data_IF_368902285153
#
_entry.id   IF_368902285153
#
_cell.length_a   1.000
_cell.length_b   1.000
_cell.length_c   1.000
_cell.angle_alpha   90.00
_cell.angle_beta   90.00
_cell.angle_gamma   90.00
#
_symmetry.space_group_name_H-M   'P 1'
#
loop_
_entity.id
_entity.type
_entity.pdbx_description
1 polymer ?
#
# COMPACT_ATOMS: atom_id res chain seq x y z
N UNK A 1 14.93 17.01 -29.87
CA UNK A 1 13.57 16.24 -29.82
C UNK A 1 13.29 15.35 -30.45
N UNK A 2 12.92 13.76 -29.47
CA UNK A 2 12.60 12.34 -29.80
C UNK A 2 11.50 12.25 -30.03
N UNK A 3 10.85 11.32 -30.77
CA UNK A 3 9.62 10.90 -30.66
C UNK A 3 9.60 9.26 -30.32
N UNK A 4 8.86 8.84 -29.42
CA UNK A 4 9.00 7.28 -29.17
C UNK A 4 7.54 6.64 -29.38
N UNK A 5 7.16 5.33 -29.78
CA UNK A 5 5.67 4.91 -30.15
C UNK A 5 5.64 3.14 -29.75
N UNK A 6 5.14 3.39 -28.47
CA UNK A 6 5.45 1.82 -27.38
C UNK A 6 3.93 1.24 -27.49
N UNK A 7 3.18 0.02 -27.48
CA UNK A 7 2.52 -0.26 -27.32
C UNK A 7 0.80 0.81 -27.07
N UNK A 8 0.91 1.19 -28.18
CA UNK A 8 -0.11 2.39 -29.00
C UNK A 8 0.16 3.94 -27.95
N UNK A 9 0.87 3.80 -27.77
CA UNK A 9 1.43 5.38 -26.60
C UNK A 9 2.49 5.95 -27.48
N UNK A 10 2.22 7.28 -28.13
CA UNK A 10 3.35 8.38 -28.26
C UNK A 10 4.01 8.78 -27.48
N UNK A 11 5.27 9.05 -27.25
CA UNK A 11 6.23 9.86 -26.43
C UNK A 11 6.89 10.82 -27.04
N UNK A 12 6.49 12.14 -27.24
CA UNK A 12 7.33 13.38 -27.61
C UNK A 12 8.28 14.10 -26.44
N UNK A 13 9.29 13.54 -27.06
CA UNK A 13 10.48 13.98 -25.20
C UNK A 13 11.08 15.94 -26.56
N UNK A 14 10.54 16.69 -25.48
CA UNK A 14 11.29 18.24 -25.75
C UNK A 14 12.55 18.35 -25.25
N UNK A 15 13.36 18.68 -25.72
CA UNK A 15 14.48 19.08 -25.24
C UNK A 15 15.24 20.06 -25.69
N UNK A 16 16.30 20.73 -24.55
CA UNK A 16 16.67 22.29 -25.02
C UNK A 16 15.50 23.73 -24.38
N UNK A 17 15.81 24.48 -25.70
CA UNK A 17 15.09 25.94 -25.34
C UNK A 17 13.89 25.78 -26.74
N UNK A 18 12.58 25.81 -26.15
CA UNK A 18 11.80 26.62 -27.45
C UNK A 18 11.19 27.43 -27.14
N UNK A 19 11.60 28.70 -28.56
CA UNK A 19 11.27 30.24 -28.27
C UNK A 19 10.98 30.71 -29.28
N UNK A 20 10.40 31.57 -29.83
CA UNK A 20 9.67 32.28 -31.14
C UNK A 20 10.47 31.53 -32.23
N UNK A 21 11.82 31.65 -32.28
CA UNK A 21 12.67 31.29 -33.29
C UNK A 21 12.81 29.87 -33.90
N UNK A 22 12.20 28.67 -32.86
CA UNK A 22 12.19 27.60 -33.56
C UNK A 22 10.68 27.32 -33.08
N UNK A 23 9.78 27.08 -32.62
CA UNK A 23 8.44 26.89 -32.12
C UNK A 23 7.77 26.69 -33.31
N UNK A 24 7.90 27.38 -34.94
CA UNK A 24 7.22 26.68 -36.08
C UNK A 24 7.57 25.51 -36.39
N UNK A 25 9.34 25.05 -36.33
CA UNK A 25 10.05 24.11 -36.67
C UNK A 25 9.43 23.11 -35.26
N UNK A 26 9.39 22.88 -34.73
CA UNK A 26 8.75 22.32 -33.45
C UNK A 26 7.14 21.87 -33.66
N UNK A 27 6.72 22.51 -33.93
CA UNK A 27 5.05 22.60 -34.50
C UNK A 27 4.82 21.42 -35.49
N UNK A 28 5.85 21.83 -36.34
CA UNK A 28 5.90 21.06 -37.93
C UNK A 28 6.52 19.37 -37.54
N UNK A 29 7.16 18.96 -36.56
CA UNK A 29 7.98 17.76 -36.29
C UNK A 29 6.91 17.22 -35.60
N UNK A 30 6.31 17.73 -34.32
CA UNK A 30 4.96 17.19 -33.52
C UNK A 30 4.29 16.98 -34.35
N UNK A 31 3.49 17.68 -35.08
CA UNK A 31 2.36 17.82 -36.31
C UNK A 31 2.32 16.35 -37.02
N UNK A 32 3.80 16.13 -37.44
CA UNK A 32 4.12 15.47 -38.61
C UNK A 32 4.33 14.13 -37.81
N UNK A 33 4.81 13.96 -36.57
CA UNK A 33 4.88 12.67 -35.86
C UNK A 33 3.60 12.40 -35.13
N UNK A 34 2.04 12.76 -34.91
CA UNK A 34 1.06 12.38 -34.58
C UNK A 34 -0.24 12.52 -35.62
N UNK A 35 0.31 12.92 -37.16
CA UNK A 35 -0.63 13.10 -37.76
C UNK A 35 -1.16 11.57 -38.38
N UNK A 36 -2.63 11.73 -37.90
CA UNK A 36 -3.28 10.07 -38.19
C UNK A 36 -3.19 9.40 -37.63
N UNK A 37 -2.27 9.70 -36.00
CA UNK A 37 -2.69 8.52 -34.99
C UNK A 37 -3.61 8.84 -34.11
N UNK A 38 -4.20 7.66 -33.57
CA UNK A 38 -5.41 8.01 -32.71
C UNK A 38 -4.64 7.47 -31.56
N UNK A 39 -3.03 7.61 -31.13
CA UNK A 39 -2.34 7.12 -29.86
C UNK A 39 -2.94 7.88 -28.66
N UNK A 40 -2.71 7.32 -27.45
CA UNK A 40 -2.17 8.36 -26.51
C UNK A 40 -0.97 8.78 -26.66
N UNK A 41 -1.22 10.50 -26.32
CA UNK A 41 0.00 11.19 -26.30
C UNK A 41 -0.07 12.06 -25.41
N UNK A 42 1.98 11.67 -24.72
CA UNK A 42 2.49 12.21 -23.58
C UNK A 42 3.21 13.09 -23.86
N UNK A 43 3.76 14.41 -23.44
CA UNK A 43 4.89 15.09 -24.04
C UNK A 43 5.62 15.47 -22.45
N UNK A 44 7.17 14.62 -22.69
CA UNK A 44 8.28 14.53 -22.31
C UNK A 44 8.97 15.67 -21.52
N UNK A 45 9.32 16.18 -20.62
CA UNK A 45 9.96 17.65 -20.77
C UNK A 45 10.88 17.15 -19.29
N UNK A 46 11.46 16.48 -19.52
CA UNK A 46 12.95 15.84 -18.74
C UNK A 46 13.93 16.93 -19.28
N UNK A 47 14.58 16.95 -20.29
CA UNK A 47 15.29 17.89 -20.70
C UNK A 47 15.00 19.11 -21.50
N UNK A 48 13.47 19.46 -21.20
CA UNK A 48 13.26 21.25 -21.45
C UNK A 48 13.75 22.02 -20.34
N UNK A 49 13.86 22.84 -20.65
CA UNK A 49 15.02 23.94 -20.35
C UNK A 49 14.04 25.04 -20.02
N UNK A 50 13.27 25.25 -21.54
CA UNK A 50 12.57 26.65 -21.13
C UNK A 50 11.33 26.49 -22.43
N UNK A 51 10.63 27.52 -22.11
CA UNK A 51 9.40 27.49 -23.11
C UNK A 51 9.15 28.79 -23.14
N UNK A 52 8.67 29.35 -24.02
CA UNK A 52 8.31 30.67 -24.86
C UNK A 52 6.46 30.49 -24.55
N UNK A 53 6.04 31.78 -24.99
CA UNK A 53 4.61 31.98 -24.87
C UNK A 53 4.64 31.42 -26.83
N UNK A 54 5.54 31.11 -27.29
CA UNK A 54 5.31 30.80 -28.86
C UNK A 54 5.32 29.13 -28.63
N UNK A 55 5.99 28.66 -27.42
CA UNK A 55 5.92 26.85 -27.52
C UNK A 55 4.62 26.93 -26.70
N UNK A 56 4.29 27.53 -25.63
CA UNK A 56 3.13 27.27 -25.59
C UNK A 56 1.90 27.14 -26.50
N UNK A 57 1.49 28.35 -27.70
CA UNK A 57 1.02 27.73 -28.59
C UNK A 57 0.98 26.63 -28.95
N UNK A 58 2.20 26.22 -29.37
CA UNK A 58 2.62 24.63 -29.94
C UNK A 58 1.71 23.54 -28.56
N UNK A 59 1.71 23.77 -27.98
CA UNK A 59 1.40 22.87 -27.17
C UNK A 59 -0.33 22.89 -26.60
N UNK A 60 -0.77 24.12 -27.16
CA UNK A 60 -2.25 24.25 -27.10
C UNK A 60 -3.02 23.87 -28.37
N UNK A 61 -2.23 23.72 -29.53
CA UNK A 61 -2.90 23.18 -30.52
C UNK A 61 -2.23 21.84 -30.62
N UNK A 62 -1.20 21.30 -30.28
CA UNK A 62 -1.32 19.84 -30.33
C UNK A 62 -2.71 19.22 -29.43
N UNK A 63 -3.02 19.67 -28.06
CA UNK A 63 -3.86 19.58 -27.43
C UNK A 63 -5.47 19.83 -28.04
N UNK A 64 -5.66 20.47 -28.62
CA UNK A 64 -6.67 21.13 -29.61
C UNK A 64 -6.63 20.20 -30.54
N UNK A 65 -5.96 19.70 -31.25
CA UNK A 65 -5.91 18.45 -32.71
C UNK A 65 -6.16 17.80 -31.86
N UNK A 66 -5.76 16.61 -30.65
CA UNK A 66 -6.17 15.40 -30.31
C UNK A 66 -7.41 15.53 -29.84
N UNK A 67 -7.99 16.35 -28.62
CA UNK A 67 -9.41 16.33 -28.42
C UNK A 67 -9.44 15.88 -27.13
N UNK A 68 -8.13 15.55 -26.57
CA UNK A 68 -8.06 15.12 -24.66
C UNK A 68 -7.53 15.91 -24.24
N UNK A 69 -7.37 15.26 -22.91
CA UNK A 69 -6.36 15.90 -21.94
C UNK A 69 -4.93 15.75 -22.70
N UNK A 70 -3.68 16.49 -22.54
CA UNK A 70 -2.47 16.23 -23.08
C UNK A 70 -1.63 16.42 -21.84
N UNK A 71 -0.73 15.11 -21.52
CA UNK A 71 0.20 14.80 -20.07
C UNK A 71 1.21 15.73 -19.99
N UNK A 72 1.86 16.11 -19.66
CA UNK A 72 3.18 17.00 -20.04
C UNK A 72 4.50 16.69 -18.72
N UNK A 73 5.10 15.54 -18.60
CA UNK A 73 5.72 14.70 -16.99
C UNK A 73 6.85 15.43 -17.38
N UNK A 74 7.57 15.23 -16.39
CA UNK A 74 9.07 15.19 -15.76
C UNK A 74 9.50 16.75 -16.00
N UNK A 75 8.46 17.90 -15.83
CA UNK A 75 8.58 19.21 -15.70
C UNK A 75 9.57 19.91 -14.94
N UNK A 76 10.38 20.09 -15.27
CA UNK A 76 11.34 20.26 -14.19
C UNK A 76 11.17 21.96 -12.88
N UNK A 77 11.43 22.05 -12.10
CA UNK A 77 10.56 23.59 -11.70
C UNK A 77 10.76 24.59 -12.51
N UNK A 78 12.06 25.32 -13.00
CA UNK A 78 11.84 26.70 -13.87
C UNK A 78 10.50 26.22 -14.55
N UNK A 79 10.76 25.37 -15.67
CA UNK A 79 9.38 25.47 -16.48
C UNK A 79 8.22 25.20 -15.94
N UNK A 80 7.68 24.74 -14.84
CA UNK A 80 6.79 24.90 -14.26
C UNK A 80 6.37 25.45 -13.82
N UNK A 81 6.96 26.66 -13.13
CA UNK A 81 6.77 27.64 -12.98
C UNK A 81 6.31 28.61 -14.41
N UNK A 82 6.89 28.57 -15.47
CA UNK A 82 6.61 29.25 -16.39
C UNK A 82 4.68 28.48 -16.77
N UNK A 83 4.28 27.41 -16.91
CA UNK A 83 3.23 26.82 -16.74
C UNK A 83 2.28 27.25 -15.83
N UNK A 84 2.78 27.54 -14.08
CA UNK A 84 2.14 27.57 -13.43
C UNK A 84 1.63 29.22 -13.65
N UNK A 85 2.67 30.39 -13.87
CA UNK A 85 2.06 31.27 -14.14
C UNK A 85 1.37 32.22 -15.26
N UNK A 86 1.35 31.22 -16.21
CA UNK A 86 0.93 31.34 -17.62
C UNK A 86 -0.61 30.45 -17.80
N UNK A 87 -1.16 29.85 -16.28
CA UNK A 87 -2.49 29.42 -16.23
C UNK A 87 -2.85 27.85 -16.90
N UNK A 88 -1.24 27.27 -17.70
CA UNK A 88 -1.08 25.86 -18.38
C UNK A 88 -1.29 24.67 -17.59
N UNK A 89 -1.22 24.69 -16.01
CA UNK A 89 -1.22 24.08 -15.01
C UNK A 89 -2.69 23.76 -14.90
N UNK A 90 -3.65 25.15 -15.50
CA UNK A 90 -5.30 24.63 -15.47
C UNK A 90 -5.58 23.44 -16.38
N UNK A 91 -5.54 23.92 -17.36
CA UNK A 91 -5.61 23.15 -18.55
C UNK A 91 -4.86 21.82 -19.36
N UNK A 92 -3.71 21.81 -19.06
CA UNK A 92 -3.17 20.62 -18.77
C UNK A 92 -2.65 19.56 -17.72
N UNK A 93 -2.59 18.29 -17.41
CA UNK A 93 -2.10 17.26 -16.58
C UNK A 93 -0.45 17.65 -16.60
N UNK A 94 -0.15 18.49 -15.82
CA UNK A 94 1.17 19.17 -15.71
C UNK A 94 1.90 18.02 -14.08
N UNK A 95 3.12 17.29 -14.31
CA UNK A 95 4.11 16.91 -13.83
C UNK A 95 4.83 17.22 -13.43
N UNK A 96 5.63 17.58 -12.35
CA UNK A 96 6.94 18.09 -11.94
C UNK A 96 7.72 16.64 -12.04
N UNK A 97 8.97 16.84 -12.53
CA UNK A 97 9.82 15.90 -12.27
C UNK A 97 9.86 15.57 -10.93
N UNK A 98 10.22 14.69 -10.42
CA UNK A 98 10.43 13.89 -9.10
C UNK A 98 12.31 14.63 -8.81
N UNK A 99 12.09 15.01 -7.41
CA UNK A 99 13.16 15.55 -6.63
C UNK A 99 14.12 14.01 -6.41
N UNK A 100 16.02 14.18 -6.89
CA UNK A 100 16.16 13.20 -6.35
C UNK A 100 16.94 13.06 -5.39
N UNK A 101 16.77 12.00 -4.52
CA UNK A 101 17.78 11.37 -2.85
C UNK A 101 18.09 10.72 -3.18
N UNK A 102 19.24 10.49 -3.05
CA UNK A 102 20.10 8.63 -2.79
C UNK A 102 19.81 8.52 -1.54
N UNK A 103 19.79 7.41 -1.37
CA UNK A 103 20.09 6.36 -0.52
C UNK A 103 21.17 5.63 -0.32
N UNK A 104 22.44 5.98 -0.60
CA UNK A 104 23.53 4.94 -0.54
C UNK A 104 24.38 5.48 0.42
N UNK A 105 24.24 4.58 1.25
CA UNK A 105 24.95 4.62 2.97
C UNK A 105 23.91 4.95 4.17
N UNK A 106 22.54 5.15 3.31
CA UNK A 106 21.86 5.32 4.41
C UNK A 106 21.32 3.73 5.19
N UNK A 107 20.85 3.87 6.47
CA UNK A 107 20.84 2.61 7.21
C UNK A 107 19.35 2.26 6.88
N UNK A 108 19.52 0.87 6.58
CA UNK A 108 18.34 0.34 6.09
C UNK A 108 17.26 -0.38 7.43
N UNK A 109 16.45 0.33 7.91
CA UNK A 109 15.58 0.26 8.68
C UNK A 109 14.32 -1.02 8.91
N UNK A 110 14.34 -1.14 7.72
CA UNK A 110 13.38 -2.01 7.54
C UNK A 110 13.18 -2.49 5.87
N UNK A 111 12.70 -3.88 5.95
CA UNK A 111 12.00 -4.29 4.42
C UNK A 111 10.38 -5.03 4.31
N UNK A 112 10.04 -4.50 3.39
CA UNK A 112 8.68 -5.14 3.36
C UNK A 112 8.90 -5.91 1.86
N UNK A 113 7.53 -6.38 1.13
CA UNK A 113 7.08 -6.97 -0.36
C UNK A 113 7.61 -6.23 -1.09
N UNK A 114 7.00 -4.99 -0.73
CA UNK A 114 6.97 -3.91 -1.69
C UNK A 114 8.26 -3.01 -2.12
N UNK A 115 8.80 -3.03 -0.78
CA UNK A 115 10.44 -1.93 -0.98
C UNK A 115 11.34 -2.37 0.07
N UNK A 116 12.40 -1.57 0.46
CA UNK A 116 13.02 -1.10 1.27
C UNK A 116 12.75 -0.13 2.35
N UNK A 117 12.99 0.29 3.60
CA UNK A 117 12.34 1.82 4.31
C UNK A 117 14.49 2.15 4.72
N UNK A 118 14.50 3.38 4.20
CA UNK A 118 16.22 3.64 4.70
C UNK A 118 15.53 5.10 5.72
N UNK A 119 16.72 5.16 6.81
CA UNK A 119 16.66 6.41 7.20
C UNK A 119 17.65 7.32 6.45
N UNK A 120 16.90 8.27 6.04
CA UNK A 120 17.75 9.66 5.58
C UNK A 120 18.27 10.59 6.43
N UNK A 121 17.84 11.04 7.32
CA UNK A 121 18.16 11.79 8.74
C UNK A 121 17.93 11.35 10.02
N UNK A 122 17.69 12.75 10.93
CA UNK A 122 17.54 12.26 12.22
C UNK A 122 15.99 12.40 12.31
N UNK A 123 15.34 12.84 11.40
CA UNK A 123 13.70 13.32 10.90
C UNK A 123 12.90 12.90 9.84
N UNK A 124 13.54 12.26 9.26
CA UNK A 124 13.14 11.81 8.31
C UNK A 124 13.22 10.06 7.16
N UNK A 125 12.54 9.64 7.30
CA UNK A 125 12.66 8.31 6.75
C UNK A 125 12.11 7.91 5.27
N UNK A 126 12.44 7.17 4.60
CA UNK A 126 11.90 7.15 2.83
C UNK A 126 11.61 5.43 3.00
N UNK A 127 10.92 5.09 2.23
CA UNK A 127 10.50 3.79 1.41
C UNK A 127 10.65 3.62 0.10
N UNK A 128 11.53 2.93 0.05
CA UNK A 128 11.53 2.76 -1.78
C UNK A 128 11.19 1.78 -2.16
N UNK A 129 10.75 2.27 -3.48
CA UNK A 129 9.91 0.43 -4.04
C UNK A 129 11.07 0.28 -4.51
N UNK A 130 10.39 -1.24 -5.81
CA UNK A 130 11.60 -1.26 -6.60
C UNK A 130 11.16 -0.63 -7.61
N UNK A 131 12.50 -0.49 -8.75
CA UNK A 131 12.76 0.45 -9.72
C UNK A 131 11.23 0.63 -10.76
N UNK A 132 10.93 -0.69 -10.91
CA UNK A 132 9.34 -0.63 -12.14
C UNK A 132 8.06 -0.34 -10.91
N UNK A 133 8.53 -0.42 -9.48
CA UNK A 133 6.51 -0.03 -9.39
C UNK A 133 6.37 1.38 -9.92
N UNK A 134 5.07 1.13 -10.78
CA UNK A 134 4.09 2.37 -10.74
C UNK A 134 4.11 3.48 -9.87
N UNK A 135 4.65 4.38 -10.37
CA UNK A 135 4.54 5.73 -9.83
C UNK A 135 2.72 6.03 -9.07
N UNK A 136 1.60 5.80 -9.81
CA UNK A 136 -0.08 6.02 -9.83
C UNK A 136 0.00 4.53 -8.62
N UNK A 137 0.45 3.35 -8.05
CA UNK A 137 0.72 2.78 -6.77
C UNK A 137 0.89 3.61 -5.56
N UNK A 138 1.62 4.33 -5.80
CA UNK A 138 2.59 4.70 -4.70
C UNK A 138 1.99 6.33 -4.10
N UNK A 139 1.39 7.04 -5.36
CA UNK A 139 0.46 7.87 -5.23
C UNK A 139 -0.90 7.54 -4.57
N UNK A 140 -1.44 6.39 -4.81
CA UNK A 140 -2.78 5.44 -4.38
C UNK A 140 -2.26 5.63 -2.85
N UNK A 141 -1.18 4.79 -2.42
CA UNK A 141 -0.71 4.57 -0.62
C UNK A 141 -0.74 5.93 -0.49
N UNK A 142 -0.03 7.09 -0.19
CA UNK A 142 -0.05 7.90 0.00
C UNK A 142 -1.30 9.01 0.43
N UNK A 143 -2.61 8.60 -0.62
CA UNK A 143 -3.94 9.05 -0.60
C UNK A 143 -4.37 8.29 0.28
N UNK A 144 -4.09 6.87 0.30
CA UNK A 144 -4.70 6.09 1.19
C UNK A 144 -3.91 6.76 2.73
N UNK A 145 -3.21 6.83 3.56
CA UNK A 145 -2.22 7.24 4.42
C UNK A 145 -3.59 8.65 5.07
N UNK A 146 -3.22 9.38 3.61
CA UNK A 146 -3.50 10.91 3.84
C UNK A 146 -5.48 10.56 4.42
N UNK A 147 -6.15 9.65 3.61
CA UNK A 147 -7.75 9.92 3.92
C UNK A 147 -7.92 9.05 5.49
N UNK A 148 -7.18 8.21 5.25
CA UNK A 148 -6.96 7.61 7.06
C UNK A 148 -7.06 8.63 8.12
N UNK A 149 -5.73 9.57 8.14
CA UNK A 149 -5.78 10.30 9.05
C UNK A 149 -6.54 11.66 9.03
N UNK A 150 -7.14 12.28 7.84
CA UNK A 150 -8.53 13.05 8.20
C UNK A 150 -9.67 12.30 8.58
N UNK A 151 -9.80 11.00 8.46
CA UNK A 151 -10.50 10.81 9.32
C UNK A 151 -10.65 10.22 11.02
N UNK A 152 -9.17 10.50 11.52
CA UNK A 152 -8.90 10.44 12.57
C UNK A 152 -7.85 9.01 12.82
N UNK A 153 -7.72 8.67 11.92
CA UNK A 153 -6.81 7.18 11.61
C UNK A 153 -5.30 7.70 12.29
N UNK A 154 -4.71 7.50 13.10
CA UNK A 154 -3.12 8.15 12.98
C UNK A 154 -2.00 7.44 12.12
N UNK A 155 -2.10 7.63 10.65
CA UNK A 155 -1.36 7.33 9.86
C UNK A 155 0.10 7.99 9.47
N UNK A 156 1.15 7.82 8.95
CA UNK A 156 2.39 8.70 8.39
C UNK A 156 1.78 8.97 7.06
N UNK A 157 2.02 10.09 7.30
CA UNK A 157 1.52 10.70 5.71
C UNK A 157 3.00 11.28 5.21
N UNK A 158 3.43 10.51 4.20
CA UNK A 158 4.50 11.16 2.98
C UNK A 158 3.90 12.73 2.66
N UNK A 159 4.90 13.50 2.60
CA UNK A 159 5.16 14.59 2.31
C UNK A 159 5.77 14.99 0.75
N UNK A 160 6.67 13.84 0.31
CA UNK A 160 7.09 14.11 -1.18
C UNK A 160 7.06 12.57 -1.80
N UNK A 161 7.17 12.87 -2.86
CA UNK A 161 7.65 11.36 -3.97
C UNK A 161 8.71 11.98 -4.64
N UNK A 162 9.99 10.63 -4.86
CA UNK A 162 11.25 10.97 -5.20
C UNK A 162 11.71 9.89 -6.22
N UNK A 163 12.36 10.63 -6.71
CA UNK A 163 13.45 9.44 -7.30
C UNK A 163 14.84 8.81 -7.00
N UNK A 164 14.88 7.57 -6.26
CA UNK A 164 16.81 6.84 -6.04
C UNK A 164 16.70 6.25 -7.21
N UNK A 165 18.29 5.44 -7.01
CA UNK A 165 19.08 4.81 -7.73
C UNK A 165 18.73 3.30 -7.31
N UNK A 166 17.62 3.31 -6.47
CA UNK A 166 17.31 2.10 -6.39
C UNK A 166 15.50 1.90 -6.72
N UNK A 167 14.88 2.89 -6.93
CA UNK A 167 13.68 2.79 -7.28
C UNK A 167 13.16 4.20 -6.59
N UNK A 168 11.74 4.38 -7.24
CA UNK A 168 10.59 5.72 -6.73
C UNK A 168 10.28 5.22 -5.18
N UNK A 169 11.11 6.33 -4.39
CA UNK A 169 10.83 6.58 -3.08
C UNK A 169 9.22 7.56 -2.60
N UNK A 170 9.00 7.04 -1.71
CA UNK A 170 8.04 7.99 -0.56
C UNK A 170 8.56 8.52 0.80
N UNK A 171 8.95 9.35 0.88
CA UNK A 171 9.23 10.51 2.47
C UNK A 171 8.33 10.74 3.25
N UNK A 172 8.79 10.52 4.09
CA UNK A 172 7.91 10.64 5.74
C UNK A 172 8.60 11.10 6.67
N UNK A 173 8.20 11.85 7.33
CA UNK A 173 8.71 13.37 8.70
C UNK A 173 8.57 11.82 9.97
N UNK A 174 9.52 11.21 10.48
CA UNK A 174 9.53 10.09 11.54
C UNK A 174 10.69 10.35 12.21
N UNK A 175 10.99 11.50 13.16
CA UNK A 175 11.96 11.50 13.84
C UNK A 175 12.04 10.84 15.29
N UNK A 176 13.22 9.96 15.00
CA UNK A 176 13.41 9.11 16.00
C UNK A 176 12.08 8.21 16.31
N UNK A 177 11.34 7.47 15.54
CA UNK A 177 10.45 6.70 15.18
C UNK A 177 11.47 5.18 15.17
N UNK A 178 10.68 4.31 15.97
CA UNK A 178 10.82 2.66 15.98
C UNK A 178 9.46 2.14 15.69
N UNK A 179 9.30 0.59 15.26
CA UNK A 179 8.22 -0.10 15.47
C UNK A 179 7.98 -0.41 17.03
N UNK A 180 6.56 -0.66 16.77
CA UNK A 180 6.15 -1.33 18.45
C UNK A 180 7.18 -2.48 18.61
N UNK A 181 7.06 -3.29 17.86
CA UNK A 181 8.04 -4.54 18.09
C UNK A 181 8.82 -4.32 18.83
N UNK A 182 9.78 -3.50 18.00
CA UNK A 182 11.16 -3.22 18.64
C UNK A 182 11.04 -2.39 20.09
N UNK A 183 9.88 -1.65 19.51
CA UNK A 183 10.05 -0.60 20.99
C UNK A 183 9.98 -1.38 22.26
N UNK A 184 9.01 -2.79 22.33
CA UNK A 184 8.59 -3.36 23.57
C UNK A 184 9.88 -4.26 24.09
N UNK A 185 10.99 -4.55 22.67
CA UNK A 185 11.84 -5.42 22.82
C UNK A 185 12.34 -4.75 23.49
N UNK A 186 12.83 -2.99 23.31
CA UNK A 186 13.76 -2.54 24.22
C UNK A 186 13.43 -1.72 25.54
N UNK A 187 12.31 -1.94 25.66
CA UNK A 187 11.91 -1.66 26.94
C UNK A 187 10.61 -2.57 27.46
N UNK A 188 10.76 -3.52 27.64
CA UNK A 188 10.10 -4.48 28.38
C UNK A 188 9.09 -4.21 29.15
N UNK A 189 9.26 -3.07 30.32
CA UNK A 189 8.71 -2.56 31.41
C UNK A 189 7.39 -1.80 30.25
N UNK A 190 7.70 -1.69 29.55
CA UNK A 190 6.19 -0.52 28.48
C UNK A 190 5.70 -1.60 27.99
N UNK A 191 5.69 -2.71 27.78
CA UNK A 191 4.62 -3.77 27.10
C UNK A 191 3.37 -3.91 27.22
N UNK A 192 2.90 -3.62 28.54
CA UNK A 192 1.29 -3.31 28.71
C UNK A 192 0.72 -1.90 28.04
N UNK A 193 1.26 -0.58 28.59
CA UNK A 193 1.22 0.55 28.13
C UNK A 193 0.57 0.39 26.00
N UNK A 194 2.17 -0.39 25.45
CA UNK A 194 2.52 0.11 24.25
C UNK A 194 1.29 -1.17 23.50
N UNK A 195 0.85 -2.31 24.11
CA UNK A 195 0.06 -3.50 23.80
C UNK A 195 -1.57 -2.61 23.81
N UNK A 196 -1.60 -2.05 25.20
CA UNK A 196 -3.09 -1.05 24.89
C UNK A 196 -3.25 -0.01 23.88
N UNK A 197 -2.22 0.74 23.71
CA UNK A 197 -2.35 1.63 22.41
C UNK A 197 -2.75 1.05 21.08
N UNK A 198 -2.13 -0.13 21.13
CA UNK A 198 -2.08 -1.31 19.93
C UNK A 198 -3.31 -1.57 19.49
N UNK A 199 -4.01 -2.01 20.88
CA UNK A 199 -5.15 -2.24 20.59
C UNK A 199 -6.56 -1.04 20.24
N UNK A 200 -6.00 -0.47 21.26
CA UNK A 200 -6.89 1.11 20.72
C UNK A 200 -6.87 1.67 19.18
N UNK A 201 -5.29 1.39 18.83
CA UNK A 201 -5.32 2.21 17.20
C UNK A 201 -5.74 1.43 16.58
N UNK A 202 -5.98 -0.28 16.22
CA UNK A 202 -6.25 -0.97 15.87
C UNK A 202 -8.55 -0.80 15.87
N UNK A 203 -9.08 -0.68 17.44
CA UNK A 203 -10.30 -0.32 17.38
C UNK A 203 -10.81 0.95 16.59
N UNK A 204 -10.30 2.19 16.54
CA UNK A 204 -9.87 3.24 15.93
C UNK A 204 -9.83 3.19 14.82
N UNK A 205 -9.05 2.36 13.85
CA UNK A 205 -9.15 1.98 12.59
C UNK A 205 -10.49 1.50 12.14
N UNK A 206 -10.65 -0.08 12.78
CA UNK A 206 -11.58 -0.92 12.72
C UNK A 206 -12.96 0.18 13.29
N UNK A 207 -13.28 1.46 12.94
CA UNK A 207 -14.84 1.63 14.04
C UNK A 207 -14.22 2.91 13.09
N UNK A 208 -13.46 3.81 12.18
CA UNK A 208 -13.68 4.83 11.05
C UNK A 208 -14.46 4.53 9.42
N UNK A 209 -14.89 4.66 9.04
CA UNK A 209 -15.92 4.78 7.91
C UNK A 209 -14.81 4.89 6.91
N UNK A 210 -14.38 3.98 5.86
CA UNK A 210 -14.38 3.95 4.66
C UNK A 210 -14.51 4.60 3.58
N UNK A 211 -13.82 5.34 2.76
CA UNK A 211 -14.80 5.66 1.62
C UNK A 211 -14.80 4.55 0.88
N UNK A 212 -15.70 4.36 0.35
CA UNK A 212 -15.84 3.70 -0.68
C UNK A 212 -15.85 4.15 -2.70
N UNK A 213 -15.50 5.29 -2.83
CA UNK A 213 -15.10 5.36 -3.96
C UNK A 213 -13.36 5.68 -3.96
N UNK A 214 -13.20 5.30 -2.85
CA UNK A 214 -11.66 5.62 -2.46
C UNK A 214 -10.65 3.96 -2.11
N UNK A 215 -11.47 3.40 -1.05
CA UNK A 215 -11.19 1.97 -1.19
C UNK A 215 -11.77 0.67 -1.56
N UNK A 216 -11.13 -0.41 -1.92
CA UNK A 216 -12.15 -1.50 -2.76
C UNK A 216 -12.66 -1.90 -0.95
N UNK A 217 -13.23 -3.01 -1.97
CA UNK A 217 -14.79 -4.01 -0.89
C UNK A 217 -13.11 -5.23 -0.57
N UNK A 218 -13.13 -5.66 0.64
CA UNK A 218 -12.17 -6.73 0.94
C UNK A 218 -12.56 -7.88 0.80
N UNK A 219 -13.44 -8.13 1.03
CA UNK A 219 -14.42 -9.57 0.18
C UNK A 219 -13.84 -9.86 -1.31
N UNK A 220 -14.05 -8.55 -2.09
CA UNK A 220 -13.52 -8.86 -3.78
C UNK A 220 -12.41 -8.94 -3.70
N UNK A 221 -11.11 -8.39 -2.74
CA UNK A 221 -9.77 -8.95 -3.20
C UNK A 221 -9.48 -10.35 -2.65
N UNK A 222 -10.82 -11.04 -1.39
CA UNK A 222 -10.29 -11.89 -1.26
C UNK A 222 -10.69 -13.13 -1.94
N UNK A 223 -12.29 -12.35 -3.19
CA UNK A 223 -12.50 -13.33 -4.03
C UNK A 223 -11.68 -13.44 -5.29
N UNK A 224 -10.89 -12.36 -5.58
CA UNK A 224 -9.86 -12.37 -6.57
C UNK A 224 -8.78 -13.34 -6.09
N UNK A 225 -8.28 -13.37 -4.95
CA UNK A 225 -7.22 -14.04 -4.79
C UNK A 225 -7.85 -15.80 -4.76
N UNK A 226 -8.63 -15.58 -4.02
CA UNK A 226 -9.20 -17.25 -4.14
C UNK A 226 -9.60 -17.82 -5.83
N UNK A 227 -9.83 -17.25 -6.58
CA UNK A 227 -9.85 -17.48 -8.06
C UNK A 227 -8.79 -17.47 -8.47
N UNK A 228 -7.83 -17.21 -8.40
CA UNK A 228 -6.02 -16.92 -8.49
C UNK A 228 -5.56 -17.96 -7.91
N UNK A 229 -5.75 -18.46 -6.57
CA UNK A 229 -5.42 -19.69 -6.02
C UNK A 229 -6.31 -20.97 -7.02
N UNK A 230 -7.01 -20.85 -7.56
CA UNK A 230 -7.37 -21.97 -8.22
C UNK A 230 -6.92 -23.48 -8.72
N UNK A 231 -5.33 -23.25 -9.39
CA UNK A 231 -4.70 -23.75 -9.53
C UNK A 231 -3.84 -24.94 -8.42
N UNK A 232 -4.28 -24.45 -7.24
CA UNK A 232 -4.16 -25.72 -5.39
C UNK A 232 -5.19 -26.55 -5.37
N UNK A 233 -6.28 -25.59 -5.57
CA UNK A 233 -7.39 -26.45 -5.23
C UNK A 233 -8.23 -27.03 -6.40
N UNK A 234 -9.40 -27.57 -6.11
CA UNK A 234 -10.69 -28.31 -7.11
C UNK A 234 -11.76 -27.28 -6.67
N UNK A 235 -12.62 -26.95 -7.79
CA UNK A 235 -13.73 -26.44 -7.86
C UNK A 235 -14.68 -26.37 -6.93
N UNK A 236 -14.22 -27.49 -6.19
CA UNK A 236 -15.31 -27.52 -5.07
C UNK A 236 -14.62 -26.97 -3.89
N UNK A 237 -13.68 -27.56 -3.74
CA UNK A 237 -12.63 -26.70 -2.60
C UNK A 237 -12.77 -24.76 -2.62
N UNK A 238 -12.25 -24.27 -3.94
CA UNK A 238 -12.48 -23.16 -4.18
C UNK A 238 -14.26 -22.76 -3.59
N UNK A 239 -14.86 -23.46 -4.30
CA UNK A 239 -16.78 -22.98 -3.60
C UNK A 239 -16.76 -23.14 -2.11
N UNK A 240 -16.33 -24.19 -1.80
CA UNK A 240 -16.16 -24.07 -0.16
C UNK A 240 -15.86 -22.83 0.64
N UNK A 241 -14.42 -22.66 -0.05
CA UNK A 241 -13.67 -21.56 0.48
C UNK A 241 -14.42 -20.08 0.09
N UNK A 242 -15.02 -19.90 -1.00
CA UNK A 242 -15.95 -18.11 -1.13
C UNK A 242 -17.46 -18.48 -0.67
N UNK A 243 -17.90 -19.76 -0.15
CA UNK A 243 -19.07 -19.52 0.85
C UNK A 243 -18.65 -19.32 2.14
N UNK A 244 -17.36 -19.91 2.67
CA UNK A 244 -17.07 -19.13 4.12
C UNK A 244 -16.48 -17.72 4.03
N UNK A 245 -16.42 -17.25 2.82
CA UNK A 245 -15.94 -16.05 2.09
C UNK A 245 -17.38 -14.97 2.79
N UNK A 246 -18.52 -15.74 1.87
CA UNK A 246 -19.79 -15.16 2.05
C UNK A 246 -20.52 -15.05 2.95
N UNK A 247 -20.06 -15.89 3.98
CA UNK A 247 -21.08 -15.84 5.54
C UNK A 247 -20.13 -15.09 6.54
N UNK A 248 -19.30 -14.30 6.03
CA UNK A 248 -18.56 -13.47 6.88
C UNK A 248 -19.44 -11.91 6.83
N UNK A 249 -20.17 -11.52 7.85
CA UNK A 249 -21.02 -10.41 7.86
C UNK A 249 -20.25 -9.05 6.94
N UNK A 250 -21.03 -8.56 5.98
CA UNK A 250 -20.48 -6.98 5.22
C UNK A 250 -20.11 -6.17 6.72
N UNK A 251 -19.14 -5.31 5.66
CA UNK A 251 -18.77 -4.19 6.64
C UNK A 251 -18.64 -2.92 5.78
N UNK A 252 -18.32 -1.79 6.71
CA UNK A 252 -17.76 -0.51 5.87
C UNK A 252 -17.07 0.06 6.46
N UNK A 253 -15.55 -0.22 7.45
CA UNK A 253 -15.17 0.71 8.00
C UNK A 253 -13.58 0.16 7.48
N UNK A 254 -12.71 1.09 7.69
CA UNK A 254 -11.21 0.32 7.37
C UNK A 254 -10.66 -0.25 7.72
N UNK A 255 -10.30 -1.28 7.17
CA UNK A 255 -9.15 -2.61 7.10
C UNK A 255 -7.94 -2.29 6.98
N UNK A 256 -6.72 -2.85 7.45
CA UNK A 256 -6.18 -2.37 6.67
C UNK A 256 -5.59 -3.77 6.10
N UNK A 257 -5.61 -4.42 6.28
CA UNK A 257 -5.31 -5.76 5.44
C UNK A 257 -3.82 -7.13 5.93
N UNK A 258 -2.88 -5.66 6.68
CA UNK A 258 -1.89 -6.55 7.30
C UNK A 258 -1.84 -5.74 8.83
N UNK A 259 -2.52 -5.77 9.74
CA UNK A 259 -2.28 -4.75 11.07
C UNK A 259 -1.04 -6.14 11.74
N UNK A 260 0.14 -5.67 11.93
CA UNK A 260 0.88 -6.46 13.15
C UNK A 260 1.90 -4.83 13.48
N UNK A 261 2.94 -5.43 14.65
CA UNK A 261 3.50 -4.52 15.40
C UNK A 261 4.95 -4.19 14.37
N UNK A 262 5.30 -4.29 13.51
CA UNK A 262 6.36 -3.89 12.89
C UNK A 262 5.23 -2.65 11.37
N UNK A 263 4.04 -2.97 10.92
CA UNK A 263 3.40 -1.55 10.46
C UNK A 263 3.06 -0.07 11.35
N UNK A 264 3.31 -0.91 12.78
CA UNK A 264 2.81 0.62 13.46
C UNK A 264 4.27 1.22 14.22
N UNK A 265 4.55 2.42 14.39
CA UNK A 265 5.74 3.01 14.23
C UNK A 265 5.07 3.93 16.20
N UNK A 266 6.45 3.86 16.66
CA UNK A 266 6.47 4.72 18.34
C UNK A 266 7.17 5.96 17.79
N UNK A 267 6.45 7.35 17.94
CA UNK A 267 6.85 8.35 17.69
C UNK A 267 7.81 8.62 18.79
N UNK A 268 8.52 9.89 18.87
CA UNK A 268 9.31 10.36 19.76
C UNK A 268 8.54 11.06 20.79
N UNK A 269 7.51 11.31 21.54
CA UNK A 269 6.17 11.88 22.26
C UNK A 269 5.81 10.46 22.67
N UNK A 270 5.69 9.66 22.19
CA UNK A 270 5.42 7.86 22.34
C UNK A 270 3.67 7.93 22.13
N UNK A 271 3.31 8.31 20.74
CA UNK A 271 2.45 8.37 20.20
C UNK A 271 2.30 7.23 19.69
N UNK A 272 1.70 6.49 18.43
CA UNK A 272 1.74 5.31 17.87
C UNK A 272 1.11 6.29 16.27
N UNK A 273 2.09 5.73 15.20
CA UNK A 273 1.51 5.83 13.85
C UNK A 273 1.11 4.50 12.64
N UNK A 274 0.45 4.51 12.19
CA UNK A 274 0.28 3.24 10.85
C UNK A 274 1.08 3.64 9.91
N UNK A 275 1.43 2.92 9.58
CA UNK A 275 2.04 2.61 8.14
C UNK A 275 2.13 1.55 7.53
N UNK A 276 2.79 1.77 6.20
CA UNK A 276 1.90 0.34 4.92
C UNK A 276 1.12 0.55 4.78
N UNK A 277 0.51 1.73 4.25
CA UNK A 277 -0.74 1.58 4.01
C UNK A 277 -1.51 1.45 2.32
N UNK A 278 -0.44 0.62 2.13
CA UNK A 278 -0.85 0.12 0.57
C UNK A 278 -2.17 -0.85 0.21
N UNK A 279 -2.58 -1.82 1.39
CA UNK A 279 -3.42 -2.82 1.22
C UNK A 279 -5.11 -2.21 2.17
N UNK A 280 -4.72 -1.08 2.72
CA UNK A 280 -5.87 -0.56 3.28
C UNK A 280 -7.64 -1.01 2.03
N UNK A 281 -8.30 -1.34 3.20
CA UNK A 281 -9.95 -1.39 2.02
C UNK A 281 -10.43 -0.85 3.10
N UNK A 282 -12.24 -1.30 2.48
CA UNK A 282 -13.43 -1.65 3.09
C UNK A 282 -13.92 -2.24 3.23
N UNK A 283 -14.56 -3.21 4.81
CA UNK A 283 -14.69 -4.38 5.13
C UNK A 283 -15.11 -4.71 6.57
N UNK A 284 -15.83 -5.88 6.96
CA UNK A 284 -15.81 -5.75 8.23
C UNK A 284 -14.58 -6.11 9.21
N UNK A 285 -14.27 -6.12 10.41
CA UNK A 285 -13.09 -5.77 11.33
C UNK A 285 -12.32 -7.21 11.27
N UNK A 286 -13.07 -8.49 11.53
CA UNK A 286 -13.12 -9.66 11.64
C UNK A 286 -11.22 -9.94 10.45
N UNK A 287 -11.86 -9.44 9.39
CA UNK A 287 -10.59 -9.24 8.35
C UNK A 287 -8.86 -8.52 9.51
N UNK A 288 -9.15 -7.67 10.20
CA UNK A 288 -7.75 -7.56 10.43
C UNK A 288 -7.73 -8.12 11.55
N UNK A 289 -8.46 -8.38 12.24
CA UNK A 289 -8.95 -9.21 14.07
C UNK A 289 -7.90 -10.63 13.89
N UNK A 290 -7.92 -10.98 12.97
CA UNK A 290 -8.15 -12.39 12.94
C UNK A 290 -6.69 -12.58 11.60
N UNK A 291 -6.49 -11.30 10.60
CA UNK A 291 -5.21 -11.49 9.99
C UNK A 291 -4.40 -11.01 11.02
N UNK A 292 -4.13 -10.59 11.91
CA UNK A 292 -3.47 -9.97 12.88
C UNK A 292 -3.07 -11.04 13.78
N UNK A 293 -4.16 -11.55 14.28
CA UNK A 293 -4.20 -13.33 14.67
C UNK A 293 -2.93 -14.01 14.24
N UNK A 294 -2.97 -14.26 13.03
CA UNK A 294 -2.34 -15.14 12.29
C UNK A 294 -0.73 -14.83 12.55
N UNK A 295 -0.60 -13.09 11.96
CA UNK A 295 0.63 -12.96 12.36
C UNK A 295 1.11 -12.99 13.43
N UNK A 296 0.36 -12.08 14.71
CA UNK A 296 1.00 -11.94 15.84
C UNK A 296 1.22 -13.32 16.87
N UNK A 297 0.49 -14.74 16.30
CA UNK A 297 -0.02 -15.76 17.12
C UNK A 297 0.96 -16.68 16.76
N UNK A 298 0.64 -16.80 15.85
CA UNK A 298 1.00 -18.22 14.84
C UNK A 298 1.85 -17.96 13.43
N UNK A 299 2.27 -16.48 12.96
CA UNK A 299 3.60 -16.38 11.95
C UNK A 299 4.56 -16.42 12.28
N UNK A 300 5.30 -16.39 13.41
CA UNK A 300 6.36 -16.29 13.61
C UNK A 300 6.65 -18.14 14.04
N UNK A 301 6.22 -19.15 14.07
CA UNK A 301 6.32 -20.03 13.91
C UNK A 301 6.25 -20.45 15.73
N UNK A 302 6.79 -21.25 16.24
CA UNK A 302 7.20 -21.12 17.54
C UNK A 302 8.90 -20.78 17.75
N UNK A 303 9.49 -20.09 16.81
CA UNK A 303 10.44 -19.56 16.46
C UNK A 303 10.88 -17.99 16.95
N UNK A 304 11.67 -17.82 17.65
CA UNK A 304 11.72 -16.38 18.19
C UNK A 304 12.77 -15.37 16.67
N UNK A 305 13.21 -16.17 15.77
CA UNK A 305 13.98 -15.63 15.22
C UNK A 305 13.16 -15.27 13.92
N UNK A 306 11.91 -15.97 13.62
CA UNK A 306 11.05 -16.12 12.34
C UNK A 306 10.40 -14.05 13.10
N UNK A 307 9.81 -14.80 13.96
CA UNK A 307 8.79 -14.09 15.28
C UNK A 307 9.37 -12.30 15.06
N UNK A 308 11.04 -12.11 15.47
CA UNK A 308 11.36 -11.37 15.29
C UNK A 308 11.79 -10.34 14.01
N UNK A 309 12.04 -10.97 13.12
CA UNK A 309 12.22 -10.69 12.12
C UNK A 309 11.01 -10.10 11.20
N UNK A 310 10.02 -10.90 11.47
CA UNK A 310 8.17 -10.34 10.83
C UNK A 310 7.80 -9.31 12.02
N UNK A 311 7.72 -9.24 12.88
CA UNK A 311 6.56 -8.36 13.94
C UNK A 311 7.65 -7.78 14.48
N UNK A 312 8.65 -7.93 14.80
CA UNK A 312 9.44 -7.10 16.03
C UNK A 312 9.31 -7.64 17.39
N UNK A 313 8.46 -8.95 17.45
CA UNK A 313 8.97 -9.40 19.01
C UNK A 313 9.42 -10.65 19.27
N UNK A 314 10.03 -11.56 20.16
CA UNK A 314 9.85 -12.72 20.66
C UNK A 314 8.46 -13.07 20.69
N UNK A 315 8.03 -14.64 20.42
CA UNK A 315 6.88 -15.60 20.84
C UNK A 315 6.09 -15.44 21.56
N UNK A 316 6.88 -14.95 23.18
CA UNK A 316 6.15 -14.88 24.56
C UNK A 316 5.51 -13.62 24.23
N UNK A 317 6.22 -12.52 24.01
CA UNK A 317 6.07 -11.01 24.23
C UNK A 317 4.77 -10.85 22.83
N UNK A 318 4.70 -11.54 21.89
CA UNK A 318 3.77 -11.47 20.73
C UNK A 318 2.55 -11.79 21.45
N UNK A 319 2.46 -13.10 22.11
CA UNK A 319 1.62 -13.53 22.73
C UNK A 319 0.75 -12.69 23.92
N UNK A 320 1.33 -11.84 24.69
CA UNK A 320 1.08 -11.19 25.60
C UNK A 320 0.20 -9.63 24.96
N UNK A 321 0.95 -9.42 23.65
CA UNK A 321 0.30 -7.70 23.19
C UNK A 321 -0.97 -8.07 22.36
N UNK A 322 -0.90 -9.60 22.19
CA UNK A 322 -1.92 -9.74 21.09
C UNK A 322 -3.31 -9.74 22.30
N UNK A 323 -3.07 -11.10 23.29
CA UNK A 323 -3.92 -11.15 24.66
C UNK A 323 -4.53 -9.63 25.00
N UNK A 324 -3.33 -8.28 25.85
CA UNK A 324 -4.17 -7.32 25.92
C UNK A 324 -4.72 -6.79 24.65
N UNK A 325 -4.15 -6.47 23.41
CA UNK A 325 -4.76 -5.93 22.32
C UNK A 325 -6.16 -6.74 21.90
N UNK A 326 -6.49 -8.23 22.10
CA UNK A 326 -8.21 -8.35 22.09
C UNK A 326 -8.94 -7.82 23.45
N UNK A 327 -8.69 -7.79 24.54
CA UNK A 327 -8.90 -7.49 25.35
C UNK A 327 -9.38 -5.54 25.57
N UNK A 328 -8.41 -5.13 24.82
CA UNK A 328 -8.47 -3.80 25.14
C UNK A 328 -9.66 -3.37 23.45
N UNK A 329 -9.27 -4.19 22.46
CA UNK A 329 -10.24 -3.86 21.36
C UNK A 329 -11.96 -4.22 22.01
N UNK A 330 -12.23 -5.21 22.53
CA UNK A 330 -13.42 -5.51 22.81
C UNK A 330 -13.93 -5.65 24.17
N UNK A 331 -13.19 -4.40 24.56
CA UNK A 331 -13.40 -4.08 26.54
C UNK A 331 -13.90 -5.31 27.03
N UNK A 332 -13.36 -6.38 27.21
CA UNK A 332 -13.23 -7.12 28.21
C UNK A 332 -12.00 -8.04 28.59
N UNK A 333 -12.75 -8.63 29.83
CA UNK A 333 -11.46 -9.49 30.47
C UNK A 333 -12.30 -10.86 30.88
N UNK A 334 -13.52 -11.30 29.86
CA UNK A 334 -14.21 -12.42 29.82
C UNK A 334 -13.55 -13.28 29.36
N UNK A 335 -13.07 -14.51 29.92
CA UNK A 335 -11.70 -15.42 29.51
C UNK A 335 -12.69 -16.34 28.32
N UNK A 336 -14.01 -16.43 28.37
CA UNK A 336 -14.95 -17.66 27.57
C UNK A 336 -15.14 -16.87 26.19
N UNK A 337 -15.86 -15.44 26.36
CA UNK A 337 -15.58 -14.62 25.01
C UNK A 337 -14.35 -14.23 24.54
N UNK A 338 -13.25 -14.34 24.98
CA UNK A 338 -11.97 -13.70 24.77
C UNK A 338 -11.60 -15.31 24.01
N UNK A 339 -11.92 -16.42 24.42
CA UNK A 339 -11.96 -17.84 24.10
C UNK A 339 -12.37 -17.94 22.47
N UNK A 340 -13.68 -17.63 22.62
CA UNK A 340 -14.18 -17.79 21.41
C UNK A 340 -13.60 -17.01 20.43
N UNK A 341 -13.62 -15.64 20.88
CA UNK A 341 -12.76 -14.65 19.94
C UNK A 341 -11.42 -15.60 19.10
N UNK A 342 -10.44 -15.73 19.73
CA UNK A 342 -9.00 -16.86 19.57
C UNK A 342 -9.63 -18.01 18.41
N UNK A 343 -10.73 -18.78 18.89
CA UNK A 343 -10.99 -19.33 17.68
C UNK A 343 -12.04 -19.31 16.60
N UNK A 344 -12.71 -18.47 16.86
CA UNK A 344 -12.67 -17.33 15.26
C UNK A 344 -11.53 -17.01 14.33
N UNK A 345 -10.44 -16.20 15.02
CA UNK A 345 -9.03 -16.30 14.98
C UNK A 345 -8.32 -17.40 14.13
N UNK A 346 -8.51 -18.29 14.87
CA UNK A 346 -8.02 -19.41 14.59
C UNK A 346 -8.68 -19.92 13.06
N UNK A 347 -9.38 -19.97 12.73
CA UNK A 347 -10.34 -20.55 12.20
C UNK A 347 -10.19 -19.61 10.50
N UNK A 348 -10.16 -18.44 10.63
CA UNK A 348 -9.82 -17.15 9.92
C UNK A 348 -8.16 -17.50 9.03
N UNK A 349 -7.64 -17.85 10.12
CA UNK A 349 -6.27 -17.79 9.73
C UNK A 349 -5.63 -19.02 9.06
N UNK A 350 -6.40 -20.18 8.83
CA UNK A 350 -6.40 -21.51 8.28
C UNK A 350 -7.03 -20.73 6.71
N UNK A 351 -8.25 -19.92 6.88
CA UNK A 351 -8.88 -19.60 5.65
C UNK A 351 -7.93 -18.84 5.10
N UNK A 352 -7.55 -17.45 5.56
CA UNK A 352 -6.46 -16.57 5.23
C UNK A 352 -5.17 -17.16 4.16
N UNK A 353 -4.15 -18.23 4.85
CA UNK A 353 -3.67 -19.10 4.14
C UNK A 353 -3.80 -19.44 2.49
N UNK A 354 -4.95 -20.18 2.34
CA UNK A 354 -5.25 -20.63 1.17
C UNK A 354 -5.70 -19.48 0.38
N UNK A 355 -6.24 -17.87 0.61
CA UNK A 355 -6.20 -17.11 -0.11
C UNK A 355 -5.07 -16.42 -0.39
N UNK A 356 -3.69 -16.85 0.75
CA UNK A 356 -2.30 -15.91 0.18
C UNK A 356 -1.63 -16.73 -0.65
N UNK A 357 -2.43 -18.16 -1.60
CA UNK A 357 -1.65 -18.46 -2.67
C UNK A 357 -2.16 -17.99 -4.05
N UNK A 358 -2.92 -17.33 -3.58
CA UNK A 358 -3.41 -16.44 -5.07
C UNK A 358 -2.23 -14.78 -5.16
N UNK A 359 -1.81 -15.03 -4.41
CA UNK A 359 -1.15 -13.52 -4.31
C UNK A 359 -0.37 -14.06 -5.07
N UNK A 360 0.09 -15.33 -5.47
CA UNK A 360 1.20 -15.80 -6.31
C UNK A 360 3.07 -15.49 -6.16
N UNK A 361 3.04 -15.08 -4.91
CA UNK A 361 4.94 -14.57 -4.67
C UNK A 361 5.21 -16.14 -4.61
N UNK A 362 6.57 -15.86 -4.88
CA UNK A 362 7.69 -17.23 -5.32
C UNK A 362 7.48 -17.78 -3.51
N UNK A 363 7.09 -17.04 -2.38
CA UNK A 363 7.08 -17.42 -0.86
C UNK A 363 5.90 -18.57 -1.12
N UNK A 364 4.98 -17.20 -1.68
CA UNK A 364 3.53 -18.42 -1.72
C UNK A 364 3.31 -20.12 -2.57
N UNK A 365 4.03 -19.58 -3.28
CA UNK A 365 4.44 -21.08 -4.64
C UNK A 365 5.23 -22.08 -3.89
N UNK A 366 6.41 -21.96 -3.16
CA UNK A 366 6.95 -22.49 -2.70
C UNK A 366 5.96 -23.05 -1.37
N UNK A 367 5.16 -22.59 -0.27
CA UNK A 367 4.52 -22.67 0.69
C UNK A 367 3.24 -23.67 -0.25
N UNK A 368 2.68 -23.97 -0.59
CA UNK A 368 1.45 -24.14 -1.35
C UNK A 368 1.73 -25.96 -1.37
N UNK A 369 2.50 -26.27 -1.18
CA UNK A 369 2.08 -28.15 -1.09
C UNK A 369 1.82 -28.49 0.34
N UNK A 370 2.44 -27.58 1.62
CA UNK A 370 2.39 -27.69 3.19
C UNK A 370 0.76 -27.05 2.88
N UNK A 371 0.79 -25.81 2.51
CA UNK A 371 -0.73 -25.23 2.44
C UNK A 371 -1.72 -25.96 2.33
N UNK A 372 -1.87 -26.23 1.18
CA UNK A 372 -3.24 -27.19 0.46
C UNK A 372 -3.40 -28.66 1.23
N UNK A 373 -2.43 -29.28 1.88
CA UNK A 373 -2.17 -30.51 2.74
C UNK A 373 -3.09 -29.95 4.18
N UNK A 374 -2.56 -29.70 4.48
CA UNK A 374 -2.94 -28.88 5.89
C UNK A 374 -4.85 -28.43 6.04
N UNK A 375 -4.86 -27.80 4.82
CA UNK A 375 -6.65 -27.44 4.02
C UNK A 375 -7.25 -28.28 4.10
N UNK A 376 -6.83 -29.85 3.26
CA UNK A 376 -7.38 -31.11 3.46
C UNK A 376 -8.02 -32.04 4.96
N UNK A 377 -6.76 -31.52 5.25
CA UNK A 377 -6.79 -32.28 7.13
C UNK A 377 -7.71 -31.77 7.60
N UNK A 378 -7.53 -30.29 7.83
CA UNK A 378 -8.01 -30.01 8.76
C UNK A 378 -8.90 -28.66 8.43
N UNK A 379 -9.61 -28.13 7.31
CA UNK A 379 -9.81 -27.13 6.88
C UNK A 379 -11.35 -27.52 6.58
N UNK A 380 -11.21 -28.23 5.19
CA UNK A 380 -12.38 -28.28 4.85
C UNK A 380 -13.32 -29.95 5.41
N UNK A 381 -12.82 -30.33 5.80
CA UNK A 381 -13.43 -31.56 6.68
C UNK A 381 -14.15 -30.52 8.34
N UNK A 382 -14.25 -29.84 8.62
CA UNK A 382 -14.56 -28.74 9.46
C UNK A 382 -15.24 -27.71 9.05
N UNK A 383 -15.38 -26.97 7.46
CA UNK A 383 -15.69 -26.25 6.60
C UNK A 383 -16.79 -25.43 7.22
N UNK A 384 -18.34 -25.83 7.32
CA UNK A 384 -19.77 -26.07 7.62
C UNK A 384 -19.30 -25.27 9.44
N UNK A 385 -18.25 -25.80 10.22
CA UNK A 385 -18.37 -25.44 11.69
C UNK A 385 -17.80 -23.65 11.60
N UNK A 386 -16.73 -23.84 10.50
CA UNK A 386 -16.04 -22.41 10.17
C UNK A 386 -17.15 -21.33 9.42
N UNK A 387 -18.21 -21.76 9.17
CA UNK A 387 -18.90 -20.63 8.36
C UNK A 387 -19.90 -20.51 9.80
N UNK A 388 -20.09 -21.37 10.78
CA UNK A 388 -21.26 -20.74 11.61
C UNK A 388 -19.96 -19.85 12.59
N UNK A 389 -18.98 -20.27 12.48
CA UNK A 389 -17.80 -18.98 13.82
C UNK A 389 -17.87 -17.72 12.76
N UNK A 390 -17.89 -17.74 11.52
CA UNK A 390 -17.30 -16.31 10.71
C UNK A 390 -19.19 -15.57 10.94
N UNK A 391 -19.84 -16.45 10.49
CA UNK A 391 -21.36 -15.51 10.73
C UNK A 391 -20.74 -14.86 11.76
N UNK A 392 -20.71 -14.79 13.03
CA UNK A 392 -20.89 -14.29 14.45
C UNK A 392 -20.58 -13.60 14.39
N UNK A 393 -21.53 -12.51 15.47
CA UNK A 393 -20.64 -10.87 15.86
C UNK A 393 -19.97 -11.21 16.40
N UNK A 394 -18.97 -10.26 16.59
CA UNK A 394 -17.73 -10.32 17.39
C UNK A 394 -17.84 -9.33 18.43
#
# INVERSE_FOLDING_TARGET
>A
MTINEENGKVTIRLEGRIDTNNAPQTEKEIFGAVEGKTADITVDAEKLEYISSAGLRVLMKLRKSIGKPLAVINVSRDVYDIFETTGFTELFDVKKALRKVSVAGCEAIGRGGHGKVYRLDEETIIKVYHDNSPLSLIEKEREYAKNAFIHGVPSAIAYDIVETEEGPGLVFEMAGATTVGKYIMAHPDKLQEYAVKFGTLLKTLNSTEADPTLYGDIKDIYRDRLHKAGSYFTDEEIGMLIKLLDSIPDGSVMIHGDYHTNNVMVQSDGELVLIDMADISRGNPLFDIAGSYLVMSTGGGKDDNIALQVIGLDCKSAAQVWDITLSTYFDTADPGKLGLIRNICGAFSLFRLAATLGMGTERSKAKAPVITAMLRERFFPNADNFSKLFSMPL
#
